data_IF_939491469174
#
_entry.id   IF_939491469174
#
_cell.length_a   1.000
_cell.length_b   1.000
_cell.length_c   1.000
_cell.angle_alpha   90.00
_cell.angle_beta   90.00
_cell.angle_gamma   90.00
#
_symmetry.space_group_name_H-M   'P 1'
#
loop_
_entity.id
_entity.type
_entity.pdbx_description
1 polymer ?
#
# COMPACT_ATOMS: atom_id res chain seq x y z
N UNK A 1 9.15 -16.21 8.15
CA UNK A 1 9.45 -15.85 6.24
C UNK A 1 11.14 -15.70 6.64
N UNK A 2 11.73 -16.60 5.58
CA UNK A 2 13.59 -16.34 5.22
C UNK A 2 13.95 -15.14 4.62
N UNK A 3 13.02 -13.97 4.77
CA UNK A 3 13.35 -12.63 3.85
C UNK A 3 15.12 -12.59 3.49
N UNK A 4 15.49 -12.69 4.27
CA UNK A 4 17.42 -12.58 4.22
C UNK A 4 18.04 -13.27 3.03
N UNK A 5 16.63 -14.12 2.50
CA UNK A 5 17.51 -14.80 1.03
C UNK A 5 16.83 -13.68 -0.31
N UNK A 6 16.38 -12.84 -0.09
CA UNK A 6 15.91 -11.84 -0.91
C UNK A 6 17.14 -10.99 -1.36
N UNK A 7 17.33 -10.54 -2.55
CA UNK A 7 18.57 -9.56 -2.93
C UNK A 7 17.72 -8.19 -2.34
N UNK A 8 18.55 -7.39 -1.96
CA UNK A 8 18.54 -5.98 -2.06
C UNK A 8 18.55 -4.72 -3.19
N UNK A 9 17.08 -4.34 -2.43
CA UNK A 9 17.06 -2.89 -3.77
C UNK A 9 17.32 -1.90 -3.45
N UNK A 10 18.32 -1.61 -4.57
CA UNK A 10 18.61 0.16 -3.93
C UNK A 10 17.77 1.18 -4.92
N UNK A 11 16.46 1.05 -4.80
CA UNK A 11 15.22 1.71 -5.32
C UNK A 11 14.67 2.13 -4.15
N UNK A 12 14.95 2.34 -2.53
CA UNK A 12 14.30 2.27 -1.50
C UNK A 12 15.22 3.67 -0.95
N UNK A 13 14.62 5.19 -0.57
CA UNK A 13 14.88 6.20 -0.63
C UNK A 13 14.42 6.73 0.57
N UNK A 14 15.24 6.84 1.33
CA UNK A 14 14.94 6.95 3.31
C UNK A 14 14.51 8.16 3.16
N UNK A 15 13.79 9.38 3.66
CA UNK A 15 13.19 10.55 3.31
C UNK A 15 12.76 10.44 5.18
N UNK A 16 13.02 9.74 5.84
CA UNK A 16 12.64 10.05 7.21
C UNK A 16 13.50 11.64 8.03
N UNK A 17 14.39 11.62 7.88
CA UNK A 17 15.28 12.70 8.46
C UNK A 17 15.31 13.74 7.50
N UNK A 18 14.39 14.14 6.52
CA UNK A 18 14.04 14.85 5.61
C UNK A 18 12.90 16.65 6.64
N UNK A 19 13.33 16.31 7.87
CA UNK A 19 12.59 17.18 8.74
C UNK A 19 13.46 17.49 10.14
N UNK A 20 14.58 17.21 10.57
CA UNK A 20 15.33 17.13 11.55
C UNK A 20 16.92 17.47 11.44
N UNK A 21 16.92 18.81 10.56
CA UNK A 21 17.96 19.37 10.84
C UNK A 21 17.79 21.12 10.75
N UNK A 22 17.30 21.34 12.00
CA UNK A 22 16.89 23.03 12.31
C UNK A 22 16.14 22.75 13.30
N UNK A 23 16.61 23.51 14.66
CA UNK A 23 16.11 23.46 16.24
C UNK A 23 14.91 24.41 16.40
N UNK A 24 14.75 24.01 17.78
CA UNK A 24 13.86 24.32 17.96
C UNK A 24 12.38 23.62 18.86
N UNK A 25 12.35 24.04 19.95
CA UNK A 25 11.70 22.55 20.66
C UNK A 25 10.13 22.74 20.51
N UNK A 26 9.03 21.73 20.65
CA UNK A 26 7.42 21.82 20.37
C UNK A 26 7.23 20.48 20.76
N UNK A 27 6.42 20.36 21.55
CA UNK A 27 5.75 20.00 22.67
C UNK A 27 4.88 18.82 22.23
N UNK A 28 5.74 17.68 23.30
CA UNK A 28 4.76 15.97 23.13
C UNK A 28 3.17 16.51 22.94
N UNK A 29 2.70 16.29 22.26
CA UNK A 29 1.06 16.01 22.73
C UNK A 29 0.73 14.46 22.45
N UNK A 30 0.62 13.96 24.03
CA UNK A 30 -0.19 12.85 24.34
C UNK A 30 -1.76 12.97 23.88
N UNK A 31 -2.07 12.33 22.63
CA UNK A 31 -3.26 11.93 22.17
C UNK A 31 -3.75 10.62 21.73
N UNK A 32 -4.21 9.66 22.36
CA UNK A 32 -5.03 8.47 22.72
C UNK A 32 -4.69 8.20 21.24
N UNK A 33 -4.35 7.35 20.86
CA UNK A 33 -4.10 6.50 19.29
C UNK A 33 -5.57 6.49 19.13
N UNK A 34 -5.61 6.03 17.58
CA UNK A 34 -6.70 6.30 16.89
C UNK A 34 -6.44 4.56 16.27
N UNK A 35 -7.34 3.63 16.66
CA UNK A 35 -7.24 2.48 16.18
C UNK A 35 -6.95 2.05 14.40
N UNK A 36 -6.53 1.21 13.83
CA UNK A 36 -6.37 0.58 12.85
C UNK A 36 -7.80 1.21 12.03
N UNK A 37 -8.78 0.99 11.96
CA UNK A 37 -9.98 1.57 11.67
C UNK A 37 -10.29 2.86 10.96
N UNK A 38 -9.76 4.33 11.32
CA UNK A 38 -9.47 5.44 11.35
C UNK A 38 -8.18 5.74 10.52
N UNK A 39 -7.21 4.82 10.18
CA UNK A 39 -6.03 5.35 9.24
C UNK A 39 -6.74 4.96 7.82
N UNK A 40 -7.40 4.13 7.46
CA UNK A 40 -7.72 3.65 6.26
C UNK A 40 -9.21 4.52 5.97
N UNK A 41 -9.75 4.87 6.90
CA UNK A 41 -10.83 6.16 6.83
C UNK A 41 -10.18 7.66 6.27
N UNK A 42 -9.08 7.94 6.86
CA UNK A 42 -8.41 9.08 6.13
C UNK A 42 -8.06 9.01 4.97
N UNK A 43 -7.82 8.27 4.02
CA UNK A 43 -7.47 7.99 2.85
C UNK A 43 -8.58 8.06 1.95
N UNK A 44 -9.89 7.83 2.58
CA UNK A 44 -11.03 7.90 2.06
C UNK A 44 -11.50 8.92 1.67
N UNK A 45 -11.06 10.50 2.56
CA UNK A 45 -12.17 11.74 2.61
C UNK A 45 -10.99 12.54 1.38
N UNK A 46 -9.82 12.56 1.61
CA UNK A 46 -8.62 13.21 0.79
C UNK A 46 -8.85 12.95 -0.81
N UNK A 47 -8.99 11.82 -1.17
CA UNK A 47 -9.04 11.39 -2.56
C UNK A 47 -10.49 11.42 -3.13
N UNK A 48 -11.02 11.68 -2.80
CA UNK A 48 -12.75 11.71 -3.21
C UNK A 48 -13.20 12.85 -3.40
N UNK A 49 -12.41 13.75 -3.38
CA UNK A 49 -13.06 15.22 -3.47
C UNK A 49 -12.26 16.57 -4.30
N UNK A 50 -11.00 16.27 -4.70
CA UNK A 50 -10.10 16.72 -5.39
C UNK A 50 -9.59 18.62 -4.44
N UNK A 51 -9.96 18.43 -3.29
CA UNK A 51 -9.57 19.06 -2.09
C UNK A 51 -8.80 18.94 -1.41
N UNK A 52 -8.07 19.70 -1.11
CA UNK A 52 -6.89 19.75 0.05
C UNK A 52 -7.73 19.27 1.72
N UNK A 53 -7.34 18.35 2.06
CA UNK A 53 -7.68 17.30 3.23
C UNK A 53 -7.56 18.30 4.75
N UNK A 54 -6.39 19.59 4.14
CA UNK A 54 -6.02 20.60 4.96
C UNK A 54 -7.31 21.49 5.04
N UNK A 55 -7.65 21.40 4.00
CA UNK A 55 -8.80 22.82 3.62
C UNK A 55 -10.21 22.26 4.20
N UNK A 56 -10.43 21.11 4.44
CA UNK A 56 -11.71 20.39 5.26
C UNK A 56 -11.47 20.45 6.38
N UNK A 57 -10.41 20.45 6.79
CA UNK A 57 -9.87 20.43 8.05
C UNK A 57 -10.23 21.83 8.92
N UNK A 58 -9.76 22.86 8.19
CA UNK A 58 -9.61 24.18 7.84
C UNK A 58 -11.50 24.88 8.30
N UNK A 59 -12.00 24.19 7.60
CA UNK A 59 -13.50 25.06 7.78
C UNK A 59 -14.03 24.00 8.98
N UNK A 60 -13.45 23.09 9.25
CA UNK A 60 -13.91 22.39 10.78
C UNK A 60 -13.27 22.94 11.93
N UNK A 61 -12.19 23.70 12.14
CA UNK A 61 -11.12 24.00 13.07
C UNK A 61 -11.32 25.55 13.08
N UNK A 62 -11.64 25.94 12.06
CA UNK A 62 -11.53 27.28 11.72
C UNK A 62 -10.02 27.93 11.88
N UNK A 63 -9.13 27.45 11.14
CA UNK A 63 -7.96 28.13 10.85
C UNK A 63 -7.36 28.33 9.85
N UNK A 64 -7.06 29.08 9.51
CA UNK A 64 -6.76 30.27 8.38
C UNK A 64 -5.43 29.53 7.59
N UNK A 65 -5.03 29.48 6.78
CA UNK A 65 -4.11 29.06 5.29
C UNK A 65 -2.82 29.75 5.64
N UNK A 66 -1.93 28.94 5.40
CA UNK A 66 -0.57 29.08 5.36
C UNK A 66 -0.18 28.61 4.15
N UNK A 67 0.67 29.24 3.73
CA UNK A 67 1.37 29.41 2.75
C UNK A 67 2.01 27.69 2.31
N UNK A 68 1.86 27.16 1.35
CA UNK A 68 2.96 25.86 0.63
C UNK A 68 4.03 26.47 0.28
N UNK A 69 4.79 25.96 0.68
CA UNK A 69 6.59 25.90 0.30
C UNK A 69 7.15 24.85 -0.91
N UNK A 70 7.43 24.88 -2.11
CA UNK A 70 7.73 23.87 -3.05
C UNK A 70 7.83 22.52 -2.38
N UNK A 71 7.91 21.72 -3.33
CA UNK A 71 8.51 20.31 -3.45
C UNK A 71 10.05 20.16 -3.46
N UNK A 72 10.31 19.88 -2.01
CA UNK A 72 12.01 20.31 -1.94
C UNK A 72 12.21 18.16 -3.22
N UNK A 73 13.37 18.53 -3.97
CA UNK A 73 13.58 17.29 -4.75
C UNK A 73 14.72 16.30 -3.50
N UNK A 74 13.77 15.41 -2.96
CA UNK A 74 14.53 14.32 -2.00
C UNK A 74 15.44 13.64 -2.69
N UNK A 75 16.74 14.07 -1.78
CA UNK A 75 18.15 13.54 -2.42
C UNK A 75 17.66 12.12 -1.86
N UNK A 76 18.27 11.14 -3.00
CA UNK A 76 18.17 9.54 -2.81
C UNK A 76 19.44 9.31 -1.60
N UNK A 77 18.97 9.31 -0.60
CA UNK A 77 19.96 8.88 0.61
C UNK A 77 19.23 7.68 1.16
N UNK A 78 20.37 6.67 0.73
CA UNK A 78 19.77 4.93 1.28
C UNK A 78 19.85 5.14 2.44
N UNK A 79 19.16 3.89 2.85
CA UNK A 79 18.91 3.74 4.64
C UNK A 79 20.06 3.31 5.16
N UNK A 80 20.04 3.90 6.61
CA UNK A 80 21.33 3.40 7.62
C UNK A 80 21.71 1.62 7.37
N UNK A 81 23.19 0.90 7.23
CA UNK A 81 23.28 -0.07 6.94
C UNK A 81 22.99 -0.84 8.37
N UNK A 82 22.63 -0.60 9.33
CA UNK A 82 22.24 -1.18 10.55
C UNK A 82 20.53 -1.21 11.09
N UNK A 83 19.64 -0.43 9.92
CA UNK A 83 18.51 -0.54 10.56
C UNK A 83 17.72 -1.88 9.69
N UNK A 84 17.30 -2.80 10.27
CA UNK A 84 17.00 -4.40 10.21
C UNK A 84 15.57 -4.40 9.16
N UNK A 85 14.47 -3.15 9.98
CA UNK A 85 13.02 -3.26 9.26
C UNK A 85 13.22 -2.05 7.98
N UNK A 86 14.62 -1.26 7.43
CA UNK A 86 15.00 -0.84 5.87
C UNK A 86 14.81 -2.20 5.39
N UNK A 87 16.57 -2.81 5.74
CA UNK A 87 16.84 -3.96 5.11
C UNK A 87 15.62 -5.23 5.08
N UNK A 88 14.87 -5.45 5.29
CA UNK A 88 13.70 -5.86 5.40
C UNK A 88 13.08 -5.86 4.14
N UNK A 89 12.66 -4.36 4.19
CA UNK A 89 11.97 -2.94 3.04
C UNK A 89 12.51 -3.65 1.73
N UNK A 90 13.70 -3.49 1.92
CA UNK A 90 14.74 -3.36 0.51
C UNK A 90 14.90 -4.98 0.27
N UNK A 91 14.51 -6.13 0.96
CA UNK A 91 14.68 -7.41 0.83
C UNK A 91 13.26 -7.94 -0.04
N UNK A 92 12.21 -7.12 0.06
CA UNK A 92 11.03 -7.52 -0.21
C UNK A 92 11.02 -6.81 -1.72
N UNK A 93 11.55 -5.29 -1.88
CA UNK A 93 11.33 -4.79 -2.79
C UNK A 93 12.52 -5.23 -4.11
N UNK A 94 13.61 -5.86 -3.19
CA UNK A 94 14.48 -6.49 -4.34
C UNK A 94 13.81 -7.81 -5.02
N UNK A 95 13.03 -8.63 -4.43
CA UNK A 95 12.52 -9.62 -4.69
C UNK A 95 11.49 -9.67 -5.48
N UNK A 96 10.52 -8.43 -5.28
CA UNK A 96 9.28 -8.03 -6.39
C UNK A 96 9.57 -7.54 -7.50
N UNK A 97 10.93 -6.82 -7.43
CA UNK A 97 11.47 -6.56 -8.72
C UNK A 97 11.95 -7.59 -9.80
N UNK A 98 12.64 -8.52 -8.93
CA UNK A 98 13.66 -9.84 -9.70
C UNK A 98 12.07 -10.87 -10.44
N UNK A 99 10.97 -10.74 -9.67
CA UNK A 99 9.88 -11.61 -9.72
C UNK A 99 9.02 -10.68 -11.15
N UNK A 100 8.73 -9.32 -10.96
CA UNK A 100 8.04 -8.65 -11.96
C UNK A 100 8.90 -8.69 -13.34
N UNK A 101 10.31 -8.57 -13.83
CA UNK A 101 10.93 -8.02 -14.31
C UNK A 101 10.82 -9.52 -14.99
N UNK A 102 10.74 -10.94 -14.07
CA UNK A 102 10.68 -11.91 -15.11
C UNK A 102 9.66 -11.99 -15.69
N UNK A 103 8.11 -12.09 -14.77
CA UNK A 103 7.18 -12.13 -15.79
C UNK A 103 6.31 -11.18 -16.56
N UNK A 104 7.27 -9.83 -16.96
CA UNK A 104 6.86 -8.78 -17.65
C UNK A 104 7.50 -9.37 -18.73
N UNK A 105 9.54 -9.77 -18.43
CA UNK A 105 9.81 -10.85 -19.63
C UNK A 105 9.01 -11.54 -20.53
N UNK A 106 8.43 -12.96 -19.62
CA UNK A 106 7.59 -13.88 -20.01
C UNK A 106 6.38 -13.37 -21.12
N UNK A 107 6.25 -12.59 -20.56
CA UNK A 107 4.85 -11.39 -21.21
C UNK A 107 5.27 -10.14 -22.44
N UNK A 108 6.60 -10.45 -23.22
CA UNK A 108 6.76 -9.73 -24.08
C UNK A 108 6.80 -7.75 -23.75
N UNK A 109 7.22 -7.68 -22.44
CA UNK A 109 7.01 -6.51 -21.84
C UNK A 109 8.24 -6.22 -20.92
N UNK A 110 8.63 -4.76 -20.97
CA UNK A 110 9.79 -4.49 -19.62
C UNK A 110 8.77 -4.08 -18.51
N UNK A 111 9.39 -4.60 -17.35
CA UNK A 111 9.41 -3.97 -16.22
C UNK A 111 10.00 -2.49 -16.02
N UNK A 112 9.05 -1.80 -15.57
CA UNK A 112 10.21 -0.35 -14.90
C UNK A 112 10.03 -0.40 -13.18
N UNK A 113 11.44 -0.86 -12.64
CA UNK A 113 11.10 -0.48 -11.33
C UNK A 113 11.17 0.59 -10.40
N UNK A 114 9.99 0.24 -9.26
CA UNK A 114 9.31 2.03 -8.95
C UNK A 114 10.44 1.67 -7.82
N UNK A 115 10.58 3.61 -7.64
CA UNK A 115 11.10 4.03 -6.45
C UNK A 115 10.00 3.96 -4.88
N UNK A 116 10.80 2.88 -4.20
CA UNK A 116 10.40 2.96 -2.45
C UNK A 116 10.79 4.21 -1.60
N UNK A 117 9.73 5.25 -0.94
CA UNK A 117 10.16 6.31 -0.06
C UNK A 117 9.70 5.65 1.24
N UNK A 118 10.62 5.84 2.35
CA UNK A 118 10.71 5.30 3.96
C UNK A 118 10.19 6.85 4.47
N UNK A 119 9.51 7.25 4.59
CA UNK A 119 9.00 8.14 5.66
C UNK A 119 8.24 8.22 6.67
N UNK A 120 8.40 9.12 7.59
CA UNK A 120 7.63 9.01 9.48
C UNK A 120 7.10 10.63 9.41
N UNK A 121 5.71 10.64 9.83
CA UNK A 121 4.62 11.39 10.26
C UNK A 121 4.39 12.13 8.86
N UNK A 122 4.88 12.39 7.91
CA UNK A 122 4.31 13.00 6.47
C UNK A 122 5.62 12.90 5.41
N UNK A 123 4.75 12.45 4.17
CA UNK A 123 5.21 12.99 2.73
C UNK A 123 5.24 13.81 1.78
N UNK A 124 5.85 14.03 1.11
CA UNK A 124 4.45 14.49 -0.40
C UNK A 124 5.25 13.82 -1.57
N UNK A 125 3.99 13.41 -2.24
CA UNK A 125 4.10 12.84 -3.14
C UNK A 125 3.48 13.63 -4.54
N UNK A 126 3.61 13.32 -5.83
CA UNK A 126 2.75 13.96 -6.81
C UNK A 126 1.11 13.77 -7.21
N UNK A 127 0.74 12.57 -6.17
CA UNK A 127 -0.84 12.28 -5.39
C UNK A 127 -1.45 13.34 -4.28
N UNK A 128 -0.27 14.28 -3.84
CA UNK A 128 -0.43 14.79 -2.96
C UNK A 128 0.28 15.03 -1.54
N UNK A 129 -0.10 15.29 -0.40
CA UNK A 129 0.79 15.22 0.71
C UNK A 129 0.00 14.10 1.49
N UNK A 130 0.41 13.29 2.12
CA UNK A 130 0.38 12.23 2.95
C UNK A 130 0.92 12.47 4.26
N UNK A 131 0.02 11.65 5.26
CA UNK A 131 0.71 11.55 6.96
C UNK A 131 0.64 10.08 7.33
N UNK A 132 1.53 9.93 8.21
CA UNK A 132 1.32 8.54 9.04
C UNK A 132 -0.36 8.08 8.49
N UNK A 133 -1.00 8.58 8.80
CA UNK A 133 -2.71 8.32 9.11
C UNK A 133 -3.21 7.92 7.91
N UNK A 134 -2.56 8.08 6.71
CA UNK A 134 -2.95 6.97 5.25
C UNK A 134 -2.62 5.76 5.24
N UNK A 135 -1.22 5.43 5.94
CA UNK A 135 -1.01 4.04 6.18
C UNK A 135 0.17 3.93 4.68
N UNK A 136 0.46 3.46 4.31
CA UNK A 136 1.37 2.26 3.19
C UNK A 136 0.45 3.03 1.56
N UNK A 137 1.54 3.11 0.46
CA UNK A 137 0.54 3.93 -0.54
C UNK A 137 1.32 3.79 -2.00
N UNK A 138 0.72 3.61 -2.83
CA UNK A 138 1.29 3.71 -4.08
C UNK A 138 0.49 5.06 -4.79
N UNK A 139 1.67 5.71 -5.38
CA UNK A 139 0.87 6.71 -6.25
C UNK A 139 1.60 6.72 -7.47
N UNK A 140 0.07 6.39 -8.61
CA UNK A 140 0.47 6.41 -10.06
C UNK A 140 1.27 7.76 -11.07
N UNK A 141 1.09 9.01 -10.09
CA UNK A 141 1.35 10.17 -10.74
C UNK A 141 3.04 10.21 -10.60
N UNK A 142 3.93 9.89 -9.84
CA UNK A 142 5.10 9.59 -9.78
C UNK A 142 5.59 8.61 -9.81
N UNK A 143 5.25 7.34 -9.74
CA UNK A 143 5.07 5.55 -9.73
C UNK A 143 6.17 5.21 -8.66
N UNK A 144 5.96 6.04 -7.86
CA UNK A 144 6.65 5.65 -6.44
C UNK A 144 5.63 4.94 -4.93
N UNK A 145 6.07 3.85 -4.17
CA UNK A 145 5.38 3.09 -2.89
C UNK A 145 5.99 4.21 -2.03
N UNK A 146 5.07 4.66 -1.07
CA UNK A 146 5.02 5.35 0.59
C UNK A 146 5.04 4.44 1.44
N UNK A 147 6.13 4.13 2.29
CA UNK A 147 5.94 3.43 3.49
C UNK A 147 6.10 4.18 4.40
N UNK A 148 5.27 4.45 5.88
CA UNK A 148 5.32 5.01 6.49
C UNK A 148 5.93 3.58 7.67
N UNK A 149 7.25 4.24 7.93
CA UNK A 149 7.93 3.24 9.10
C UNK A 149 7.10 3.69 10.66
N UNK A 150 6.29 3.78 11.06
CA UNK A 150 5.39 4.23 12.58
C UNK A 150 4.42 3.28 12.25
N UNK A 151 3.84 2.97 11.10
CA UNK A 151 2.63 2.22 10.89
C UNK A 151 3.26 0.64 10.50
N UNK A 152 4.52 0.76 10.04
CA UNK A 152 4.96 -0.55 9.86
C UNK A 152 5.58 -1.00 11.78
N UNK A 153 6.48 -0.12 12.22
CA UNK A 153 6.84 -0.76 14.01
C UNK A 153 5.44 -1.06 14.68
N UNK A 154 4.15 -0.32 14.50
CA UNK A 154 2.93 -0.43 14.88
C UNK A 154 2.71 -1.65 14.91
N UNK A 155 2.01 -2.43 13.33
CA UNK A 155 1.82 -3.22 13.05
C UNK A 155 3.03 -4.31 14.20
N UNK A 156 3.86 -4.33 14.08
CA UNK A 156 5.10 -5.42 13.85
C UNK A 156 4.71 -5.27 15.78
N UNK A 157 4.70 -4.15 16.28
CA UNK A 157 4.52 -4.53 17.81
C UNK A 157 2.77 -4.58 18.46
N UNK A 158 1.84 -4.69 17.99
CA UNK A 158 0.61 -5.04 18.17
C UNK A 158 -0.12 -5.85 17.48
N UNK A 159 0.74 -6.27 16.44
CA UNK A 159 0.40 -7.98 15.66
C UNK A 159 1.45 -8.75 15.94
N UNK A 160 2.18 -8.81 17.23
CA UNK A 160 3.57 -9.84 17.31
C UNK A 160 2.95 -11.46 16.47
N UNK A 161 1.80 -11.57 16.46
CA UNK A 161 1.04 -13.05 15.43
C UNK A 161 0.70 -12.48 14.24
N UNK A 162 0.70 -11.53 13.63
CA UNK A 162 1.27 -10.87 11.82
C UNK A 162 2.60 -11.84 11.22
N UNK A 163 3.50 -11.47 11.88
CA UNK A 163 4.36 -12.20 11.18
C UNK A 163 5.20 -11.26 10.34
N UNK A 164 5.78 -11.61 9.84
CA UNK A 164 6.85 -10.50 8.67
C UNK A 164 5.88 -10.72 7.33
N UNK A 165 5.47 -11.87 7.03
CA UNK A 165 5.09 -11.61 6.00
C UNK A 165 3.55 -11.38 5.87
N UNK A 166 3.13 -10.70 6.64
CA UNK A 166 1.87 -9.43 6.87
C UNK A 166 2.37 -8.26 6.06
N UNK A 167 3.92 -8.06 6.81
CA UNK A 167 4.31 -6.74 6.29
C UNK A 167 4.71 -6.98 4.92
N UNK A 168 5.19 -7.99 4.40
CA UNK A 168 5.48 -8.41 3.32
C UNK A 168 4.53 -8.05 1.96
N UNK A 169 3.06 -8.95 2.35
CA UNK A 169 1.93 -8.99 2.44
C UNK A 169 1.74 -7.20 0.83
N UNK A 170 1.55 -6.64 2.31
CA UNK A 170 1.24 -5.00 1.81
C UNK A 170 2.15 -4.80 1.39
N UNK A 171 3.75 -4.57 1.41
CA UNK A 171 4.51 -3.79 0.30
C UNK A 171 4.10 -4.62 -1.40
N UNK A 172 3.72 -5.79 -1.19
CA UNK A 172 3.52 -6.75 -2.25
C UNK A 172 2.20 -6.20 -2.90
N UNK A 173 1.73 -6.03 -2.12
CA UNK A 173 0.28 -4.96 -2.41
C UNK A 173 0.36 -3.84 -3.40
N UNK A 174 0.71 -3.02 -2.51
CA UNK A 174 1.56 -1.79 -3.23
C UNK A 174 2.22 -1.41 -4.67
N UNK A 175 3.14 -2.78 -5.08
CA UNK A 175 3.66 -3.12 -6.38
C UNK A 175 2.72 -4.04 -6.89
N UNK A 176 1.56 -5.03 -6.63
CA UNK A 176 0.33 -4.73 -7.26
C UNK A 176 -0.19 -3.30 -8.07
N UNK A 177 -0.41 -2.53 -6.94
CA UNK A 177 -0.63 -1.26 -7.94
C UNK A 177 -0.15 -0.37 -8.84
N UNK A 178 1.84 -0.41 -8.77
CA UNK A 178 2.84 -0.59 -9.89
C UNK A 178 2.61 -1.52 -11.13
N UNK A 179 2.12 -2.75 -10.88
CA UNK A 179 1.81 -3.22 -12.28
C UNK A 179 0.48 -2.72 -12.75
N UNK A 180 -0.54 -2.63 -11.88
CA UNK A 180 -1.59 -2.04 -12.77
C UNK A 180 -1.20 -1.06 -13.57
N UNK A 181 -0.43 -0.06 -12.72
CA UNK A 181 -0.24 1.16 -13.52
C UNK A 181 0.49 0.58 -15.12
N UNK A 182 1.80 0.09 -14.92
CA UNK A 182 2.19 -0.38 -16.36
C UNK A 182 1.85 -1.17 -17.09
N UNK A 183 0.39 -1.93 -16.60
CA UNK A 183 -0.46 -2.32 -17.39
C UNK A 183 -1.49 -1.91 -18.20
N UNK A 184 -1.33 0.15 -17.47
CA UNK A 184 -2.52 0.47 -18.42
C UNK A 184 -3.66 0.69 -17.43
N UNK A 185 -3.88 -0.30 -16.30
CA UNK A 185 -5.41 -0.37 -15.83
C UNK A 185 -5.35 1.00 -14.82
N UNK A 186 -4.68 1.27 -14.15
CA UNK A 186 -4.68 2.39 -13.46
C UNK A 186 -5.68 3.55 -14.40
N UNK A 187 -4.93 4.01 -15.37
CA UNK A 187 -5.24 4.89 -16.54
C UNK A 187 -6.70 4.69 -17.05
N UNK A 188 -6.70 2.97 -17.20
CA UNK A 188 -8.78 2.89 -17.49
C UNK A 188 -9.93 3.20 -16.57
N UNK A 189 -9.17 2.77 -15.12
CA UNK A 189 -9.97 3.09 -13.79
C UNK A 189 -10.27 4.82 -13.71
N UNK A 190 -9.12 5.30 -13.64
CA UNK A 190 -9.39 6.71 -13.99
C UNK A 190 -10.07 8.21 -14.80
N UNK A 191 -10.01 7.10 -16.03
CA UNK A 191 -10.90 7.26 -17.55
C UNK A 191 -12.10 7.04 -16.93
N UNK A 192 -12.32 6.41 -16.44
CA UNK A 192 -13.87 5.75 -16.06
C UNK A 192 -14.12 6.69 -14.95
N UNK A 193 -13.24 6.96 -13.86
CA UNK A 193 -14.01 8.06 -12.77
C UNK A 193 -14.15 9.18 -13.63
N UNK A 194 -12.97 9.82 -14.31
CA UNK A 194 -13.27 10.81 -15.76
C UNK A 194 -15.00 10.92 -16.05
N UNK A 195 -15.36 9.89 -16.72
CA UNK A 195 -16.70 9.91 -17.50
C UNK A 195 -17.76 9.98 -16.31
N UNK A 196 -17.58 9.84 -14.97
CA UNK A 196 -18.54 9.50 -13.88
C UNK A 196 -19.47 8.37 -13.79
N UNK A 197 -18.69 7.16 -13.96
CA UNK A 197 -19.16 6.02 -14.11
C UNK A 197 -18.87 5.80 -12.21
N UNK A 198 -19.70 4.41 -11.87
CA UNK A 198 -20.16 4.53 -10.27
C UNK A 198 -18.56 3.74 -10.06
N UNK A 199 -17.92 4.39 -9.01
CA UNK A 199 -16.48 3.59 -8.57
C UNK A 199 -16.33 2.82 -7.56
N UNK A 200 -17.78 3.04 -6.50
CA UNK A 200 -17.84 2.59 -5.00
C UNK A 200 -18.70 1.26 -5.23
N UNK A 201 -19.07 0.51 -4.37
CA UNK A 201 -19.89 -0.23 -4.09
C UNK A 201 -19.31 -2.05 -4.18
N UNK A 202 -19.31 -2.96 -3.53
CA UNK A 202 -19.12 -4.25 -3.22
C UNK A 202 -18.77 -5.08 -4.65
N UNK A 203 -18.86 -4.67 -5.98
CA UNK A 203 -18.76 -4.55 -7.35
C UNK A 203 -18.20 -3.55 -7.89
N UNK A 204 -17.97 -2.03 -7.63
CA UNK A 204 -17.72 -1.35 -8.15
C UNK A 204 -15.68 -1.57 -8.50
N UNK A 205 -15.47 -0.24 -9.46
CA UNK A 205 -14.08 -0.62 -9.91
C UNK A 205 -13.17 -0.55 -8.91
N UNK A 206 -13.27 0.22 -7.94
CA UNK A 206 -12.18 0.56 -6.89
C UNK A 206 -11.83 -1.12 -6.52
N UNK A 207 -12.95 -1.51 -6.11
CA UNK A 207 -13.05 -3.15 -5.12
C UNK A 207 -12.72 -3.47 -6.26
N UNK A 208 -12.44 -3.70 -7.26
CA UNK A 208 -11.72 -4.59 -8.70
C UNK A 208 -10.38 -4.25 -8.72
N UNK A 209 -10.27 -2.66 -8.83
CA UNK A 209 -8.84 -2.56 -8.58
C UNK A 209 -7.71 -3.39 -7.47
N UNK A 210 -8.48 -2.94 -5.81
CA UNK A 210 -7.62 -3.55 -5.22
C UNK A 210 -7.62 -5.02 -5.02
N UNK A 211 -8.79 -5.85 -5.45
CA UNK A 211 -8.73 -7.35 -4.97
C UNK A 211 -7.73 -7.72 -6.55
N UNK A 212 -7.38 -6.70 -7.44
CA UNK A 212 -6.48 -7.21 -8.27
C UNK A 212 -5.38 -7.18 -7.91
N UNK A 213 -4.81 -6.39 -7.44
CA UNK A 213 -3.47 -5.39 -6.76
C UNK A 213 -3.01 -7.10 -5.47
N UNK A 214 -4.51 -7.09 -4.33
CA UNK A 214 -4.16 -8.24 -4.05
C UNK A 214 -3.78 -9.65 -4.83
N UNK A 215 -4.08 -10.09 -5.72
CA UNK A 215 -4.19 -10.90 -6.70
C UNK A 215 -2.53 -11.30 -7.32
N UNK A 216 -2.12 -9.68 -7.69
CA UNK A 216 -0.81 -9.30 -7.91
C UNK A 216 0.02 -9.90 -6.47
N UNK A 217 -0.08 -9.48 -5.17
CA UNK A 217 0.84 -9.86 -4.59
C UNK A 217 0.78 -11.68 -4.29
N UNK A 218 -0.64 -12.21 -4.49
CA UNK A 218 -0.34 -13.70 -4.53
C UNK A 218 0.82 -14.47 -5.50
N UNK A 219 0.77 -13.34 -6.93
CA UNK A 219 1.47 -13.69 -7.82
C UNK A 219 3.29 -13.48 -7.61
N UNK A 220 3.16 -12.59 -6.75
CA UNK A 220 4.17 -12.12 -6.57
C UNK A 220 4.79 -13.83 -5.22
N UNK A 221 4.19 -13.73 -4.25
CA UNK A 221 4.45 -14.96 -2.87
C UNK A 221 4.46 -16.11 -3.94
N UNK A 222 4.31 -16.48 -5.12
CA UNK A 222 3.99 -17.78 -5.81
C UNK A 222 5.54 -17.97 -6.46
N UNK A 223 5.81 -17.13 -7.17
CA UNK A 223 7.59 -16.89 -7.84
C UNK A 223 8.26 -16.85 -7.06
N UNK A 224 8.36 -16.09 -6.24
CA UNK A 224 9.53 -15.45 -4.88
C UNK A 224 9.72 -17.31 -4.28
N UNK A 225 8.31 -17.61 -3.73
CA UNK A 225 8.64 -18.99 -2.77
C UNK A 225 9.40 -19.95 -3.95
N UNK A 226 8.95 -20.36 -5.16
CA UNK A 226 9.43 -21.21 -6.34
C UNK A 226 11.05 -20.87 -6.51
N UNK A 227 11.31 -19.40 -6.06
CA UNK A 227 12.65 -19.13 -6.56
C UNK A 227 13.88 -19.29 -5.52
N UNK A 228 13.26 -18.79 -3.82
CA UNK A 228 13.78 -18.59 -2.82
C UNK A 228 13.95 -19.38 -1.67
N UNK A 229 12.72 -20.26 -2.00
CA UNK A 229 12.06 -21.25 -0.63
C UNK A 229 12.33 -20.41 0.42
N UNK A 230 11.64 -19.35 0.67
CA UNK A 230 11.68 -18.38 1.73
C UNK A 230 10.85 -18.34 2.40
N UNK A 231 9.45 -19.26 2.18
CA UNK A 231 7.95 -19.16 3.15
C UNK A 231 8.24 -20.39 4.07
N UNK A 232 8.07 -20.00 5.29
CA UNK A 232 8.01 -20.98 6.72
C UNK A 232 6.55 -21.28 6.93
N UNK A 233 6.36 -22.30 7.45
CA UNK A 233 4.92 -22.67 7.63
C UNK A 233 3.87 -21.82 8.78
N UNK A 234 2.95 -20.85 8.19
CA UNK A 234 2.22 -19.88 8.81
C UNK A 234 2.40 -18.98 8.09
N UNK A 235 3.46 -18.65 7.49
CA UNK A 235 3.63 -17.41 6.63
C UNK A 235 2.54 -17.08 5.27
N UNK A 236 1.98 -17.98 4.90
CA UNK A 236 0.61 -17.72 4.22
C UNK A 236 -0.15 -17.12 4.78
N UNK A 237 -0.77 -18.29 5.60
CA UNK A 237 -2.16 -17.76 6.89
C UNK A 237 -1.92 -16.25 7.38
N UNK A 238 -0.27 -15.82 7.82
CA UNK A 238 0.09 -14.13 8.12
C UNK A 238 -0.74 -13.51 7.14
N UNK A 239 -0.90 -13.54 6.13
CA UNK A 239 -0.55 -12.80 4.80
C UNK A 239 -2.49 -12.52 4.35
N UNK A 240 -3.02 -13.78 4.85
CA UNK A 240 -4.53 -13.86 4.47
C UNK A 240 -5.33 -13.32 5.79
N UNK A 241 -4.40 -13.54 6.75
CA UNK A 241 -5.07 -12.56 8.32
C UNK A 241 -5.02 -11.02 7.93
N UNK A 242 -3.59 -10.92 7.30
CA UNK A 242 -3.49 -9.17 7.03
C UNK A 242 -4.80 -9.07 6.12
N UNK A 243 -4.76 -9.57 5.12
CA UNK A 243 -5.93 -9.54 4.06
C UNK A 243 -7.15 -9.38 4.64
N UNK A 244 -7.79 -10.22 5.58
CA UNK A 244 -8.73 -10.60 5.89
C UNK A 244 -8.68 -8.94 7.31
N UNK A 245 -7.77 -8.86 7.91
CA UNK A 245 -7.97 -7.77 8.91
C UNK A 245 -8.42 -6.41 8.22
N UNK A 246 -8.04 -5.69 6.87
CA UNK A 246 -8.30 -4.89 5.99
C UNK A 246 -9.34 -4.70 5.42
N UNK A 247 -10.12 -5.86 5.30
CA UNK A 247 -11.73 -5.67 4.43
C UNK A 247 -12.77 -4.65 4.74
N UNK A 248 -13.39 -3.91 3.94
CA UNK A 248 -14.02 -2.72 4.50
C UNK A 248 -15.28 -3.08 5.01
N UNK A 249 -15.52 -4.77 5.34
CA UNK A 249 -17.01 -5.13 6.26
C UNK A 249 -16.73 -5.48 7.39
N UNK A 250 -15.38 -5.62 7.44
CA UNK A 250 -14.67 -5.67 9.15
C UNK A 250 -14.29 -4.35 9.63
N UNK A 251 -13.38 -3.24 9.17
CA UNK A 251 -13.38 -2.30 9.32
C UNK A 251 -14.63 -1.18 9.74
N UNK A 252 -15.77 -1.72 8.87
CA UNK A 252 -16.33 -0.87 9.04
C UNK A 252 -17.28 -1.28 10.21
N UNK A 253 -17.31 -2.94 10.32
CA UNK A 253 -18.24 -3.25 11.89
C UNK A 253 -17.43 -3.32 12.66
N UNK A 254 -16.30 -2.24 12.92
CA UNK A 254 -15.50 -2.20 13.79
C UNK A 254 -15.00 -1.13 14.68
N UNK A 255 -15.55 0.44 12.99
CA UNK A 255 -15.54 1.53 13.78
C UNK A 255 -17.14 1.98 13.52
N UNK A 256 -17.86 1.23 13.31
CA UNK A 256 -19.35 1.83 13.25
C UNK A 256 -20.34 1.09 13.58
N UNK A 257 -20.27 0.16 13.41
CA UNK A 257 -20.86 -1.56 14.26
C UNK A 257 -22.06 -1.63 13.08
N UNK A 258 -22.12 -1.40 11.78
CA UNK A 258 -22.70 -1.57 10.66
C UNK A 258 -21.61 -1.49 9.49
N UNK A 259 -22.37 -2.71 8.46
CA UNK A 259 -21.87 -2.96 6.86
C UNK A 259 -22.51 -1.92 5.75
N UNK A 260 -22.30 -1.36 5.14
CA UNK A 260 -22.67 -0.69 3.94
C UNK A 260 -21.74 -0.78 2.78
N UNK A 261 -22.66 -1.97 2.15
CA UNK A 261 -21.46 -2.17 1.02
C UNK A 261 -21.57 -1.31 -0.07
N UNK A 262 -22.69 -0.54 -0.13
CA UNK A 262 -22.25 0.17 -1.35
C UNK A 262 -21.17 1.39 -0.97
N UNK A 263 -20.49 1.78 0.05
CA UNK A 263 -19.46 2.57 0.17
C UNK A 263 -18.25 1.47 0.03
N UNK A 264 -18.08 0.31 -0.37
CA UNK A 264 -17.09 -0.15 -0.27
C UNK A 264 -15.80 0.12 -1.33
N UNK A 265 -14.81 0.15 -1.08
CA UNK A 265 -13.74 0.83 -1.75
C UNK A 265 -12.57 -0.11 -1.83
N UNK A 266 -12.02 -1.08 -0.91
CA UNK A 266 -11.39 -2.01 -1.03
C UNK A 266 -12.02 -3.55 -1.17
N UNK A 267 -13.13 -3.64 -1.05
CA UNK A 267 -13.52 -5.27 -0.77
C UNK A 267 -13.88 -5.60 0.26
N UNK A 268 -14.87 -7.12 0.75
CA UNK A 268 -14.92 -7.56 1.59
C UNK A 268 -13.35 -8.06 2.02
N UNK A 269 -13.25 -8.68 3.16
CA UNK A 269 -11.84 -9.45 4.16
C UNK A 269 -12.14 -11.01 2.95
N UNK A 270 -13.13 -11.25 2.93
CA UNK A 270 -12.89 -12.83 1.94
C UNK A 270 -12.81 -12.56 0.24
N UNK A 271 -13.37 -11.52 -0.02
CA UNK A 271 -13.34 -11.04 -1.08
C UNK A 271 -11.02 -11.27 -1.54
N UNK A 272 -10.78 -10.52 -0.60
CA UNK A 272 -9.49 -10.08 -0.75
C UNK A 272 -8.68 -11.19 -0.23
N UNK A 273 -8.81 -12.34 0.47
CA UNK A 273 -8.54 -13.22 0.54
C UNK A 273 -8.58 -14.36 -0.28
N UNK A 274 -9.76 -14.63 -1.26
CA UNK A 274 -9.80 -14.94 -2.39
C UNK A 274 -8.72 -14.90 -3.29
N UNK A 275 -8.40 -13.66 -3.92
CA UNK A 275 -7.88 -12.78 -4.97
C UNK A 275 -6.08 -13.20 -4.72
N UNK A 276 -5.99 -13.17 -3.24
CA UNK A 276 -4.45 -13.57 -3.08
C UNK A 276 -4.06 -15.04 -3.29
N UNK A 277 -5.31 -15.94 -2.80
CA UNK A 277 -5.18 -17.43 -3.10
C UNK A 277 -5.32 -17.63 -4.45
N UNK A 278 -5.95 -17.02 -5.33
CA UNK A 278 -6.21 -16.98 -6.49
C UNK A 278 -4.51 -16.99 -7.60
N UNK A 279 -4.05 -15.68 -7.00
CA UNK A 279 -2.55 -15.53 -7.54
C UNK A 279 -1.79 -16.39 -6.78
N UNK A 280 -1.71 -16.48 -5.95
CA UNK A 280 -0.97 -17.65 -5.30
C UNK A 280 -0.75 -18.84 -5.72
N UNK A 281 -2.07 -19.76 -6.17
CA UNK A 281 -2.58 -20.96 -6.93
C UNK A 281 -0.88 -21.14 -7.77
N UNK A 282 -1.04 -20.48 -8.60
CA UNK A 282 -0.35 -20.73 -10.11
C UNK A 282 0.38 -19.90 -10.49
N UNK A 283 0.78 -18.59 -9.69
CA UNK A 283 1.86 -17.66 -10.40
C UNK A 283 1.37 -16.95 -11.56
N UNK A 284 0.23 -16.79 -11.79
CA UNK A 284 0.25 -15.93 -13.32
C UNK A 284 -1.34 -15.31 -13.06
N UNK A 285 -0.54 -13.51 -14.35
CA UNK A 285 -1.16 -12.58 -13.97
C UNK A 285 -2.76 -12.56 -14.51
N UNK A 286 -2.92 -13.51 -15.69
CA UNK A 286 -4.21 -14.10 -16.36
C UNK A 286 -5.49 -14.98 -15.34
N UNK A 287 -4.78 -15.50 -14.17
CA UNK A 287 -5.89 -15.87 -12.98
C UNK A 287 -6.25 -14.09 -12.61
N UNK A 288 -5.95 -13.07 -12.38
CA UNK A 288 -6.26 -11.74 -11.79
C UNK A 288 -7.08 -10.80 -12.67
N UNK A 289 -8.08 -11.41 -13.52
CA UNK A 289 -8.91 -10.87 -13.96
C UNK A 289 -10.18 -10.28 -13.46
N UNK A 290 -9.81 -9.06 -12.35
CA UNK A 290 -11.12 -9.10 -11.62
C UNK A 290 -12.00 -8.26 -11.88
N UNK A 291 -11.57 -7.28 -13.63
CA UNK A 291 -12.15 -6.65 -14.13
C UNK A 291 -13.78 -7.56 -15.11
N UNK A 292 -13.22 -8.57 -15.23
CA UNK A 292 -14.20 -9.49 -16.41
C UNK A 292 -14.91 -10.35 -15.23
N UNK A 293 -14.58 -10.68 -14.08
CA UNK A 293 -15.40 -11.65 -13.19
C UNK A 293 -16.79 -10.97 -12.44
N UNK A 294 -17.64 -12.31 -12.80
CA UNK A 294 -19.22 -11.99 -12.54
C UNK A 294 -19.51 -12.12 -11.27
N UNK A 295 -18.38 -12.96 -10.26
CA UNK A 295 -18.10 -12.73 -8.61
C UNK A 295 -17.21 -12.51 -8.40
N UNK A 296 -16.58 -11.73 -7.61
CA UNK A 296 -15.48 -11.16 -6.24
C UNK A 296 -15.38 -11.92 -5.64
#
# INVERSE_FOLDING_TARGET
MLWKKGRRSDNVVDARDGGSSGGGGGMRIGGKGLGLGGIVIIVAIGLLTGQDPMQILGQLTGQGTEQSAPPSAQTRQAPPANDQQAEFVRSILGDTEDTWRAVFAQNGREYKDPTLVLFSGQVNSACGRATSATGPFYCPADQQVYLDMDFFREMAQRFSAAGDFAQAYVIAHEIGHHVQTLLGISAKVDKARQAGQKMEGANGLLVRQELQADCFAGVWAYNAQNRLNWLEPGDIEEALNAANAIGDDRLQQQSSGRVAPDSFTHGTSAQRVRWFKAGFAQGQINQCDTFAAKSL
#
